data_IF_617818434082
#
_entry.id   IF_617818434082
#
_cell.length_a   1.000
_cell.length_b   1.000
_cell.length_c   1.000
_cell.angle_alpha   90.00
_cell.angle_beta   90.00
_cell.angle_gamma   90.00
#
_symmetry.space_group_name_H-M   'P 1'
#
loop_
_entity.id
_entity.type
_entity.pdbx_description
1 polymer ?
#
# COMPACT_ATOMS: atom_id res chain seq x y z
N UNK A 1 -14.11 32.98 1.46
CA UNK A 1 -14.89 31.61 1.93
C UNK A 1 -14.09 30.34 2.53
N UNK A 2 -14.49 29.98 4.07
CA UNK A 2 -13.86 28.85 4.09
C UNK A 2 -14.05 27.36 3.80
N UNK A 3 -12.61 27.15 3.17
CA UNK A 3 -12.85 25.99 2.57
C UNK A 3 -13.28 25.29 3.71
N UNK A 4 -14.35 24.35 3.60
CA UNK A 4 -14.55 23.14 4.73
C UNK A 4 -13.33 21.52 4.49
N UNK A 5 -12.35 22.29 5.29
CA UNK A 5 -11.43 21.26 5.22
C UNK A 5 -12.42 20.06 5.40
N UNK A 6 -12.13 18.74 4.37
CA UNK A 6 -12.75 17.85 4.06
C UNK A 6 -12.04 16.56 5.57
N UNK A 7 -12.69 15.71 6.60
CA UNK A 7 -12.26 15.20 7.33
C UNK A 7 -10.79 14.27 6.87
N UNK A 8 -10.91 14.16 5.64
CA UNK A 8 -9.97 13.02 4.81
C UNK A 8 -8.92 14.59 4.31
N UNK A 9 -7.55 14.47 4.44
CA UNK A 9 -6.50 15.46 3.50
C UNK A 9 -5.73 14.60 3.22
N UNK A 10 -4.83 13.18 3.93
CA UNK A 10 -3.90 12.61 3.16
C UNK A 10 -4.11 11.07 3.49
N UNK A 11 -4.68 10.45 2.29
CA UNK A 11 -5.29 9.00 2.40
C UNK A 11 -3.75 8.35 1.97
N UNK A 12 -3.51 6.75 2.56
CA UNK A 12 -2.41 5.84 2.50
C UNK A 12 -3.36 4.74 1.99
N UNK A 13 -2.70 4.00 0.63
CA UNK A 13 -3.48 2.50 0.29
C UNK A 13 -1.97 1.90 0.25
N UNK A 14 -2.25 0.74 0.85
CA UNK A 14 -1.30 -0.69 0.42
C UNK A 14 -1.56 -1.32 -0.58
N UNK A 15 -0.37 -1.24 -1.41
CA UNK A 15 -0.47 -2.80 -3.22
C UNK A 15 0.25 -3.16 -2.95
N UNK A 16 -0.40 -4.98 -3.07
CA UNK A 16 0.60 -5.64 -3.10
C UNK A 16 0.77 -6.38 -4.24
N UNK A 17 -0.03 -5.91 -5.20
CA UNK A 17 -0.37 -6.13 -6.46
C UNK A 17 -1.84 -7.59 -6.41
N UNK A 18 -2.19 -7.51 -5.63
CA UNK A 18 -3.16 -8.35 -5.52
C UNK A 18 -4.91 -7.61 -6.10
N UNK A 19 -5.71 -8.39 -6.52
CA UNK A 19 -7.05 -7.78 -6.84
C UNK A 19 -7.39 -6.72 -5.71
N UNK A 20 -7.94 -7.27 -4.64
CA UNK A 20 -8.12 -6.55 -3.26
C UNK A 20 -7.43 -5.22 -3.09
N UNK A 21 -6.26 -5.57 -3.67
CA UNK A 21 -5.17 -3.89 -3.42
C UNK A 21 -5.40 -3.07 -4.51
N UNK A 22 -6.23 -3.33 -5.61
CA UNK A 22 -6.43 -2.74 -6.53
C UNK A 22 -7.95 -1.82 -6.46
N UNK A 23 -8.97 -3.19 -5.72
CA UNK A 23 -9.67 -2.43 -5.36
C UNK A 23 -10.17 -1.62 -4.17
N UNK A 24 -8.99 -1.44 -3.22
CA UNK A 24 -8.51 -0.86 -1.89
C UNK A 24 -8.44 0.75 -2.84
N UNK A 25 -7.31 0.94 -4.00
CA UNK A 25 -6.74 1.98 -4.60
C UNK A 25 -8.12 2.41 -5.29
N UNK A 26 -9.04 2.41 -5.74
CA UNK A 26 -10.25 2.74 -6.29
C UNK A 26 -11.06 3.19 -5.42
N UNK A 27 -11.55 2.69 -4.31
CA UNK A 27 -12.27 3.26 -3.35
C UNK A 27 -11.36 4.00 -2.43
N UNK A 28 -10.23 4.55 -1.81
CA UNK A 28 -9.32 5.72 -1.91
C UNK A 28 -9.37 6.35 -2.94
N UNK A 29 -9.45 6.22 -4.21
CA UNK A 29 -9.79 7.19 -4.84
C UNK A 29 -10.71 7.81 -4.99
N UNK A 30 -11.90 7.67 -5.03
CA UNK A 30 -13.65 7.70 -5.10
C UNK A 30 -13.78 8.69 -3.56
N UNK A 31 -12.78 8.76 -2.32
CA UNK A 31 -12.76 8.96 -1.54
C UNK A 31 -12.30 10.54 -1.68
N UNK A 32 -11.01 10.41 -2.47
CA UNK A 32 -10.15 11.48 -2.74
C UNK A 32 -10.67 12.52 -3.79
N UNK A 33 -11.95 11.83 -4.76
CA UNK A 33 -11.89 13.19 -5.73
C UNK A 33 -13.14 13.96 -4.69
N UNK A 34 -13.43 13.61 -3.58
CA UNK A 34 -14.98 14.21 -2.95
C UNK A 34 -13.81 15.48 -1.73
N UNK A 35 -12.95 15.10 -0.94
CA UNK A 35 -12.05 15.76 -0.28
C UNK A 35 -10.67 16.49 -0.36
N UNK A 36 -10.58 16.31 -1.71
CA UNK A 36 -9.29 17.45 -2.06
C UNK A 36 -7.55 16.85 -1.70
N UNK A 37 -7.70 15.45 -1.41
CA UNK A 37 -6.44 14.82 -0.93
C UNK A 37 -5.39 14.73 -1.52
N UNK A 38 -4.32 14.44 -0.81
CA UNK A 38 -2.84 13.89 -1.12
C UNK A 38 -3.35 12.18 -0.89
N UNK A 39 -3.00 11.05 -2.20
CA UNK A 39 -2.85 10.22 -2.00
C UNK A 39 -1.48 9.22 -2.05
N UNK A 40 -1.26 8.53 -1.12
CA UNK A 40 -0.07 7.85 -1.63
C UNK A 40 -0.46 6.46 -1.89
N UNK A 41 0.26 5.53 -2.73
CA UNK A 41 0.58 4.22 -3.38
C UNK A 41 1.04 3.80 -2.40
N UNK A 42 1.31 3.04 -1.35
CA UNK A 42 2.62 2.48 -0.87
C UNK A 42 2.69 0.91 -0.92
N UNK A 43 3.83 0.36 -1.65
CA UNK A 43 4.28 -0.92 -1.88
C UNK A 43 5.26 -1.51 -0.73
N UNK A 44 5.33 -2.17 0.02
CA UNK A 44 6.37 -2.67 0.73
C UNK A 44 6.73 -4.16 0.08
N UNK A 45 8.44 -4.28 0.27
CA UNK A 45 8.79 -5.35 -0.46
C UNK A 45 9.44 -6.01 0.80
N UNK A 46 8.82 -7.18 1.01
CA UNK A 46 9.03 -8.04 2.60
C UNK A 46 10.23 -8.60 2.26
N UNK A 47 11.16 -8.48 2.99
CA UNK A 47 12.60 -9.16 3.00
C UNK A 47 12.58 -10.18 3.99
N UNK A 48 11.67 -10.28 4.62
CA UNK A 48 11.93 -11.33 5.55
C UNK A 48 11.27 -12.86 5.24
N UNK A 49 11.03 -13.06 3.55
CA UNK A 49 11.08 -14.19 2.79
C UNK A 49 11.92 -15.32 3.08
N UNK A 50 11.39 -16.24 3.13
CA UNK A 50 12.86 -17.41 3.16
C UNK A 50 13.44 -17.65 1.73
N UNK A 51 13.45 -17.13 0.66
CA UNK A 51 13.88 -16.47 -0.53
C UNK A 51 14.52 -16.09 -0.84
N UNK A 52 15.04 -15.30 0.11
CA UNK A 52 16.00 -13.52 0.68
C UNK A 52 16.36 -14.68 1.63
N UNK A 53 16.27 -15.58 2.20
CA UNK A 53 17.25 -15.91 2.89
C UNK A 53 18.26 -17.35 2.49
N UNK A 54 17.86 -18.08 2.06
CA UNK A 54 17.66 -19.64 1.38
C UNK A 54 19.41 -19.11 0.47
N UNK A 55 19.03 -17.76 -0.49
CA UNK A 55 20.04 -17.51 -1.57
C UNK A 55 21.23 -16.99 -0.72
N UNK A 56 21.26 -16.89 0.43
CA UNK A 56 22.95 -16.50 1.36
C UNK A 56 23.73 -17.16 1.29
N UNK A 57 23.22 -18.48 1.21
CA UNK A 57 24.35 -19.69 1.97
C UNK A 57 24.76 -20.49 0.35
N UNK A 58 24.38 -19.98 -0.99
CA UNK A 58 24.67 -21.28 -2.07
C UNK A 58 24.82 -19.80 -3.20
N UNK A 59 24.33 -18.51 -3.22
CA UNK A 59 24.92 -17.85 -4.02
C UNK A 59 25.26 -16.64 -3.64
N UNK A 60 25.92 -15.70 -4.52
CA UNK A 60 26.54 -14.82 -4.29
C UNK A 60 25.68 -13.56 -4.06
N UNK A 61 25.98 -12.63 -3.21
CA UNK A 61 25.19 -11.42 -2.85
C UNK A 61 24.45 -10.54 -3.88
N UNK A 62 25.11 -10.48 -4.76
CA UNK A 62 24.73 -10.29 -6.58
C UNK A 62 23.03 -11.29 -7.27
N UNK A 63 23.39 -12.13 -6.66
CA UNK A 63 21.50 -12.81 -6.78
C UNK A 63 20.78 -11.93 -6.10
N UNK A 64 20.76 -12.03 -4.67
CA UNK A 64 19.75 -11.75 -4.14
C UNK A 64 19.63 -10.13 -4.16
N UNK A 65 20.46 -9.23 -4.49
CA UNK A 65 20.19 -8.23 -5.20
C UNK A 65 19.78 -8.05 -6.28
N UNK A 66 19.63 -8.85 -7.42
CA UNK A 66 18.79 -8.97 -8.77
C UNK A 66 17.48 -9.24 -8.58
N UNK A 67 17.26 -10.16 -7.46
CA UNK A 67 16.08 -10.81 -7.26
C UNK A 67 15.01 -9.55 -6.52
N UNK A 68 15.66 -8.95 -5.74
CA UNK A 68 15.23 -7.66 -4.98
C UNK A 68 14.98 -6.72 -6.21
N UNK A 69 16.05 -7.00 -6.96
CA UNK A 69 15.86 -5.27 -8.23
C UNK A 69 14.55 -5.83 -8.91
N UNK A 70 14.68 -7.01 -9.37
CA UNK A 70 13.00 -7.64 -10.01
C UNK A 70 11.70 -7.40 -9.05
N UNK A 71 11.38 -7.64 -7.93
CA UNK A 71 10.13 -7.37 -7.22
C UNK A 71 10.57 -5.73 -7.49
N UNK A 72 11.29 -5.00 -7.00
CA UNK A 72 10.61 -3.25 -7.38
C UNK A 72 10.41 -2.92 -8.34
N UNK A 73 10.55 -3.76 -9.62
CA UNK A 73 10.47 -3.40 -10.72
C UNK A 73 8.86 -3.96 -11.09
N UNK A 74 8.70 -5.17 -10.72
CA UNK A 74 7.20 -5.04 -10.38
C UNK A 74 6.05 -4.56 -9.72
N UNK A 75 6.60 -4.14 -8.35
CA UNK A 75 5.75 -3.19 -7.39
C UNK A 75 6.06 -1.70 -8.38
N UNK A 76 6.60 -1.16 -8.71
CA UNK A 76 6.88 -0.15 -10.10
C UNK A 76 5.64 -0.22 -11.03
N UNK A 77 5.50 -1.53 -11.41
CA UNK A 77 4.10 -1.69 -12.64
C UNK A 77 2.39 -1.74 -11.59
N UNK A 78 2.88 -2.33 -10.78
CA UNK A 78 1.17 -2.00 -9.81
C UNK A 78 1.54 -0.74 -9.36
N UNK A 79 2.44 0.42 -9.13
CA UNK A 79 1.98 1.74 -8.79
C UNK A 79 1.66 2.04 -10.20
N UNK A 80 2.38 2.06 -11.00
CA UNK A 80 2.06 2.91 -12.45
C UNK A 80 0.97 2.20 -12.58
N UNK A 81 -0.17 1.08 -12.57
CA UNK A 81 -1.40 0.72 -12.42
C UNK A 81 -2.05 1.57 -11.67
N UNK A 82 -1.50 2.02 -10.44
CA UNK A 82 -2.64 3.02 -9.54
C UNK A 82 -2.30 4.19 -10.07
N UNK A 83 -1.12 4.52 -10.74
CA UNK A 83 -1.58 5.90 -11.07
C UNK A 83 -2.68 5.98 -12.56
N UNK A 84 -2.87 5.30 -13.38
CA UNK A 84 -3.35 5.07 -14.42
C UNK A 84 -4.88 4.81 -13.78
N UNK A 85 -5.18 4.75 -13.27
CA UNK A 85 -6.67 4.52 -12.53
C UNK A 85 -6.95 6.14 -11.86
N UNK A 86 -5.82 6.60 -11.38
CA UNK A 86 -6.06 8.09 -10.60
C UNK A 86 -6.25 8.81 -11.84
N UNK A 87 -5.51 8.74 -12.99
CA UNK A 87 -5.51 9.53 -14.39
C UNK A 87 -7.12 9.30 -14.74
N UNK A 88 -7.64 8.23 -15.27
CA UNK A 88 -8.92 7.70 -15.93
C UNK A 88 -9.96 8.16 -14.71
N UNK A 89 -9.52 7.56 -13.47
CA UNK A 89 -11.26 7.51 -12.30
C UNK A 89 -11.19 9.11 -11.48
N UNK A 90 -10.10 9.47 -11.23
CA UNK A 90 -9.64 10.62 -10.69
C UNK A 90 -10.10 12.51 -11.18
N UNK A 91 -9.86 13.16 -10.33
CA UNK A 91 -10.12 14.13 -10.87
C UNK A 91 -9.04 15.13 -10.52
N UNK A 92 -8.91 16.24 -10.55
CA UNK A 92 -7.85 17.22 -10.14
C UNK A 92 -7.63 17.45 -8.63
N UNK A 93 -8.55 17.04 -7.91
CA UNK A 93 -8.79 16.95 -6.23
C UNK A 93 -7.82 16.00 -5.59
N UNK A 94 -7.04 15.24 -6.54
CA UNK A 94 -5.83 14.20 -6.05
C UNK A 94 -4.77 14.54 -6.45
N UNK A 95 -3.58 14.51 -5.26
CA UNK A 95 -2.57 14.55 -5.85
C UNK A 95 -1.76 13.49 -5.46
N UNK A 96 -1.43 12.37 -6.34
CA UNK A 96 -1.25 11.33 -6.30
C UNK A 96 0.40 11.04 -6.37
N UNK A 97 1.40 10.28 -5.25
CA UNK A 97 2.02 10.10 -5.08
C UNK A 97 2.67 8.51 -4.57
N UNK A 98 3.58 7.86 -5.13
CA UNK A 98 3.67 6.59 -4.88
C UNK A 98 4.72 6.01 -4.71
N UNK A 99 5.27 5.40 -3.23
CA UNK A 99 6.64 5.08 -2.54
C UNK A 99 6.62 3.59 -2.51
N UNK A 100 7.98 3.32 -2.46
CA UNK A 100 8.31 1.35 -2.63
C UNK A 100 9.21 1.70 -1.41
N UNK A 101 8.59 0.83 -0.22
CA UNK A 101 10.10 0.55 0.34
C UNK A 101 10.28 -1.26 0.93
N UNK A 102 11.47 -1.25 1.73
CA UNK A 102 11.70 -2.74 1.67
C UNK A 102 12.03 -2.79 3.45
N UNK A 103 11.26 -3.92 4.17
CA UNK A 103 11.08 -3.81 5.49
C UNK A 103 11.05 -5.59 5.91
N UNK A 104 11.32 -5.77 6.83
CA UNK A 104 11.02 -7.36 7.56
C UNK A 104 9.34 -7.39 8.28
N UNK A 105 8.60 -6.34 8.53
CA UNK A 105 7.81 -6.09 8.83
C UNK A 105 6.68 -5.26 7.82
N UNK A 106 5.64 -6.02 6.86
CA UNK A 106 5.04 -5.01 6.40
C UNK A 106 3.97 -4.35 6.56
N UNK A 107 3.25 -4.81 7.62
CA UNK A 107 2.50 -4.09 8.57
C UNK A 107 2.80 -2.82 9.17
N UNK A 108 3.98 -3.24 10.27
CA UNK A 108 4.91 -2.11 10.73
C UNK A 108 5.34 -0.69 9.90
N UNK A 109 5.88 -1.22 9.12
CA UNK A 109 6.53 -0.38 7.65
C UNK A 109 5.02 0.49 7.41
N UNK A 110 3.83 -0.08 7.26
CA UNK A 110 2.72 0.48 6.93
C UNK A 110 2.11 1.76 7.99
N UNK A 111 2.55 1.40 9.25
CA UNK A 111 1.98 2.10 10.28
C UNK A 111 2.49 3.17 10.59
N UNK A 112 4.23 2.87 10.60
CA UNK A 112 5.27 3.96 10.88
C UNK A 112 4.85 5.02 9.78
N UNK A 113 5.27 4.62 8.38
CA UNK A 113 4.65 5.48 7.25
C UNK A 113 3.90 6.22 7.34
N UNK A 114 2.69 5.81 8.24
CA UNK A 114 1.49 6.43 8.10
C UNK A 114 1.45 7.40 9.32
N UNK A 115 2.10 7.04 10.26
CA UNK A 115 2.11 8.44 11.51
C UNK A 115 3.62 9.37 10.96
N UNK A 116 4.64 8.86 10.48
CA UNK A 116 5.50 9.76 10.15
C UNK A 116 4.45 10.83 8.77
N UNK A 117 4.06 10.78 8.10
CA UNK A 117 3.50 11.39 7.06
C UNK A 117 2.23 11.68 7.23
N UNK A 118 1.61 11.90 8.63
CA UNK A 118 0.28 12.59 9.40
C UNK A 118 -0.88 11.98 8.34
N UNK A 119 -0.70 10.45 7.58
CA UNK A 119 -1.77 9.97 6.58
C UNK A 119 -3.12 10.06 8.09
N UNK A 120 -4.11 10.43 7.49
CA UNK A 120 -5.35 10.78 8.13
C UNK A 120 -6.65 9.59 8.11
N UNK A 121 -6.21 8.85 6.91
CA UNK A 121 -6.86 7.13 6.47
C UNK A 121 -5.98 6.21 5.69
N UNK A 122 -5.72 5.07 6.20
CA UNK A 122 -5.18 3.65 5.60
C UNK A 122 -6.42 3.24 4.95
N UNK A 123 -6.35 3.22 3.64
CA UNK A 123 -7.11 1.99 3.06
C UNK A 123 -6.41 0.54 2.34
N UNK A 124 -7.02 -0.40 3.06
CA UNK A 124 -6.31 -2.27 2.64
C UNK A 124 -7.30 -2.71 2.24
N UNK A 125 -6.76 -3.67 1.48
CA UNK A 125 -7.57 -5.35 0.91
C UNK A 125 -7.39 -5.56 2.18
N UNK A 126 -9.04 -6.75 2.35
CA UNK A 126 -9.13 -7.44 3.47
C UNK A 126 -7.94 -8.54 3.23
N UNK A 127 -7.35 -8.87 2.17
CA UNK A 127 -6.45 -10.39 1.48
C UNK A 127 -5.19 -9.61 0.96
N UNK A 128 -4.01 -10.17 1.17
CA UNK A 128 -3.03 -9.78 0.11
C UNK A 128 -2.89 -10.90 -0.81
N UNK A 129 -1.80 -11.33 -1.10
CA UNK A 129 -1.70 -12.17 -2.23
C UNK A 129 -1.75 -13.67 -1.86
N UNK A 130 -1.70 -13.84 -0.74
CA UNK A 130 -1.40 -15.32 -0.41
C UNK A 130 -3.02 -15.97 0.08
N UNK A 131 -4.24 -15.00 -0.73
CA UNK A 131 -5.40 -16.22 -0.91
C UNK A 131 -6.42 -16.90 0.25
N UNK A 132 -6.15 -16.62 1.25
CA UNK A 132 -7.07 -17.75 2.02
C UNK A 132 -8.24 -16.92 1.78
N UNK A 133 -9.08 -17.87 1.84
CA UNK A 133 -10.18 -17.91 0.62
C UNK A 133 -11.66 -17.87 2.19
N UNK A 134 -10.97 -18.48 3.34
CA UNK A 134 -11.94 -18.41 4.48
C UNK A 134 -11.50 -17.41 5.75
N UNK A 135 -10.56 -16.41 5.81
CA UNK A 135 -10.41 -15.56 6.86
C UNK A 135 -11.11 -14.22 5.98
N UNK A 136 -11.79 -13.97 7.45
CA UNK A 136 -12.27 -12.74 7.28
C UNK A 136 -11.27 -11.65 7.55
N UNK A 137 -9.91 -11.54 7.55
CA UNK A 137 -9.18 -10.33 7.62
C UNK A 137 -7.53 -11.31 7.46
N UNK A 138 -6.90 -10.72 6.60
CA UNK A 138 -5.92 -11.00 6.81
C UNK A 138 -4.75 -10.73 7.29
N UNK A 139 -3.97 -11.17 7.92
CA UNK A 139 -2.74 -10.87 8.92
C UNK A 139 -1.96 -9.33 8.62
N UNK A 140 -1.97 -8.94 7.29
CA UNK A 140 -1.20 -7.41 7.26
C UNK A 140 -2.48 -6.12 7.74
N UNK A 141 -3.39 -6.88 7.04
CA UNK A 141 -5.33 -5.83 6.99
C UNK A 141 -5.14 -6.19 9.39
N UNK A 142 -5.53 -6.83 9.69
CA UNK A 142 -5.66 -7.02 10.43
C UNK A 142 -5.03 -6.43 11.86
N UNK A 143 -2.91 -6.48 11.35
CA UNK A 143 -1.99 -5.72 12.11
C UNK A 143 -2.73 -4.09 12.20
N UNK A 144 -2.52 -3.75 10.60
CA UNK A 144 -2.68 -2.77 10.62
C UNK A 144 -4.18 -1.79 11.27
N UNK A 145 -5.39 -2.44 10.61
CA UNK A 145 -6.27 -2.08 11.80
C UNK A 145 -6.05 -1.86 13.42
N UNK A 146 -5.22 -2.82 14.32
CA UNK A 146 -4.87 -2.90 15.30
C UNK A 146 -4.23 -1.74 16.17
N UNK A 147 -3.28 -1.77 15.04
CA UNK A 147 -1.85 -0.42 15.57
C UNK A 147 -2.02 0.75 14.80
N UNK A 148 -2.79 1.14 13.82
CA UNK A 148 -2.72 2.22 13.36
C UNK A 148 -3.39 3.78 14.12
N UNK A 149 -2.57 4.65 14.11
CA UNK A 149 -3.30 5.82 15.03
C UNK A 149 -4.41 6.41 14.01
N UNK A 150 -4.69 6.29 12.84
CA UNK A 150 -5.77 6.51 12.29
C UNK A 150 -6.77 5.79 11.44
N UNK A 151 -7.59 6.18 11.62
CA UNK A 151 -8.86 5.47 10.75
C UNK A 151 -8.46 4.43 9.24
N UNK A 152 -9.13 3.09 9.86
CA UNK A 152 -8.62 1.86 8.91
C UNK A 152 -10.08 1.87 7.23
N UNK A 153 -9.68 1.91 6.44
CA UNK A 153 -10.79 1.32 5.66
C UNK A 153 -10.08 -0.03 5.39
N UNK A 154 -11.49 -1.21 5.56
CA UNK A 154 -10.73 -2.70 4.89
C UNK A 154 -11.89 -2.50 3.77
N UNK A 155 -11.28 -3.44 2.65
CA UNK A 155 -11.66 -3.26 1.51
C UNK A 155 -11.96 -5.08 1.30
N UNK A 156 -13.25 -5.15 1.22
CA UNK A 156 -13.52 -6.90 0.65
C UNK A 156 -12.87 -6.89 -0.88
#
# INVERSE_FOLDING_TARGET
>A
MAETRGIFSKILVAVDGSEQSFKAAEYAIEIGKKYSVQLTALTVLDISKPKHLSSTFITAPTYAMKELEEERKEAQQWLDKVANIVSEKGNDNIQFKSQIEKSMSVEGTIVDYAEQENIDLIVVGTKGRSGFTKLLLGSVASKVVTYAHCPVLVVK
#
